data_IF_708144026302
#
_entry.id   IF_708144026302
#
_cell.length_a   1.000
_cell.length_b   1.000
_cell.length_c   1.000
_cell.angle_alpha   90.00
_cell.angle_beta   90.00
_cell.angle_gamma   90.00
#
_symmetry.space_group_name_H-M   'P 1'
#
loop_
_entity.id
_entity.type
_entity.pdbx_description
1 polymer ?
#
# COMPACT_ATOMS: atom_id res chain seq x y z
N UNK A 1 -2.85 39.49 -1.22
CA UNK A 1 -3.37 38.19 -0.81
C UNK A 1 -1.52 37.69 -0.78
N UNK A 2 -0.88 37.08 0.22
CA UNK A 2 0.69 36.97 0.47
C UNK A 2 1.08 36.04 -0.53
N UNK A 3 2.09 36.43 -1.28
CA UNK A 3 3.25 35.60 -1.85
C UNK A 3 3.19 34.27 -1.32
N UNK A 4 3.38 33.86 -0.38
CA UNK A 4 3.36 32.04 0.27
C UNK A 4 2.26 31.39 -0.03
N UNK A 5 1.17 31.78 0.78
CA UNK A 5 -0.40 31.51 -0.06
C UNK A 5 -0.63 31.53 -1.06
N UNK A 6 -0.22 32.33 -2.06
CA UNK A 6 -0.10 31.91 -3.68
C UNK A 6 0.46 30.89 -3.78
N UNK A 7 1.68 30.43 -3.65
CA UNK A 7 2.58 29.26 -3.36
C UNK A 7 1.89 27.94 -3.89
N UNK A 8 1.40 28.20 -2.16
CA UNK A 8 1.12 26.93 -1.69
C UNK A 8 -0.75 26.36 -2.44
N UNK A 9 -1.38 27.49 -2.43
CA UNK A 9 -2.42 27.46 -3.13
C UNK A 9 -2.10 26.65 -4.96
N UNK A 10 -1.12 27.10 -5.85
CA UNK A 10 -0.62 26.48 -6.94
C UNK A 10 0.00 25.33 -6.67
N UNK A 11 0.87 24.97 -5.67
CA UNK A 11 1.47 23.53 -5.27
C UNK A 11 0.49 22.93 -5.14
N UNK A 12 -1.17 22.87 -4.44
CA UNK A 12 -2.09 22.08 -4.16
C UNK A 12 -2.98 21.89 -5.29
N UNK A 13 -2.97 22.83 -6.11
CA UNK A 13 -3.86 22.98 -7.55
C UNK A 13 -3.13 21.86 -8.11
N UNK A 14 -1.42 22.29 -8.52
CA UNK A 14 -0.74 21.00 -9.62
C UNK A 14 -0.30 19.84 -8.80
N UNK A 15 -0.64 19.50 -7.86
CA UNK A 15 -0.96 17.73 -7.40
C UNK A 15 -2.03 17.50 -7.29
N UNK A 16 -3.04 18.14 -7.15
CA UNK A 16 -4.80 17.52 -7.34
C UNK A 16 -4.45 17.60 -8.79
N UNK A 17 -4.23 18.18 -10.13
CA UNK A 17 -4.20 17.98 -11.30
C UNK A 17 -3.48 16.81 -12.15
N UNK A 18 -2.27 16.74 -11.12
CA UNK A 18 -1.55 15.28 -11.21
C UNK A 18 -2.57 13.98 -10.53
N UNK A 19 -2.81 14.31 -9.76
CA UNK A 19 -4.15 12.71 -9.21
C UNK A 19 -5.19 12.72 -9.87
N UNK A 20 -5.50 13.87 -10.59
CA UNK A 20 -6.77 13.72 -11.80
C UNK A 20 -6.62 13.25 -12.89
N UNK A 21 -4.94 13.45 -13.31
CA UNK A 21 -4.39 12.28 -14.66
C UNK A 21 -3.75 11.07 -14.00
N UNK A 22 -3.93 11.07 -12.92
CA UNK A 22 -3.66 9.27 -12.77
C UNK A 22 -4.65 8.38 -13.27
N UNK A 23 -4.40 7.24 -12.75
CA UNK A 23 -5.44 6.15 -12.98
C UNK A 23 -5.89 5.94 -11.82
N UNK A 24 -5.62 6.44 -10.70
CA UNK A 24 -6.50 6.47 -9.22
C UNK A 24 -7.47 7.81 -9.47
N UNK A 25 -7.11 9.06 -10.12
CA UNK A 25 -7.94 10.33 -10.57
C UNK A 25 -8.95 9.85 -11.41
N UNK A 26 -8.71 8.87 -12.25
CA UNK A 26 -9.63 8.10 -13.13
C UNK A 26 -10.63 7.15 -12.77
N UNK A 27 -10.19 6.46 -11.91
CA UNK A 27 -10.66 5.62 -10.84
C UNK A 27 -11.73 6.46 -10.71
N UNK A 28 -11.62 7.14 -9.65
CA UNK A 28 -12.95 8.15 -8.94
C UNK A 28 -13.23 9.04 -9.98
N UNK A 29 -13.01 9.10 -10.82
CA UNK A 29 -13.94 10.22 -12.30
C UNK A 29 -14.98 9.35 -12.59
N UNK A 30 -14.65 8.00 -12.74
CA UNK A 30 -15.56 6.84 -13.50
C UNK A 30 -16.71 5.87 -12.65
N UNK A 31 -15.65 5.63 -11.82
CA UNK A 31 -16.09 4.15 -10.90
C UNK A 31 -16.81 4.71 -9.87
N UNK A 32 -16.53 5.77 -9.63
CA UNK A 32 -17.12 6.56 -8.13
C UNK A 32 -17.74 8.31 -8.03
N UNK A 33 -18.21 8.36 -9.29
CA UNK A 33 -19.33 9.21 -10.14
C UNK A 33 -18.44 10.82 -9.79
N UNK A 34 -17.12 11.09 -9.91
CA UNK A 34 -16.39 12.00 -9.31
C UNK A 34 -16.24 12.20 -7.86
N UNK A 35 -16.35 11.13 -6.93
CA UNK A 35 -15.87 11.13 -5.60
C UNK A 35 -14.57 11.73 -5.49
N UNK A 36 -14.55 12.91 -4.63
CA UNK A 36 -13.30 13.40 -3.83
C UNK A 36 -12.80 12.77 -2.72
N UNK A 37 -11.67 11.96 -2.63
CA UNK A 37 -11.07 10.55 -1.74
C UNK A 37 -10.15 11.35 -0.84
N UNK A 38 -9.52 12.62 -1.35
CA UNK A 38 -8.75 13.12 -0.25
C UNK A 38 -9.05 14.38 0.38
N UNK A 39 -9.23 15.19 1.09
CA UNK A 39 -9.69 16.93 1.88
C UNK A 39 -8.86 17.62 1.33
N UNK A 40 -9.16 19.02 1.14
CA UNK A 40 -8.14 20.32 0.13
C UNK A 40 -7.17 20.43 1.05
N UNK A 41 -7.30 20.24 2.39
CA UNK A 41 -5.93 20.45 3.36
C UNK A 41 -5.09 19.50 3.26
N UNK A 42 -5.37 18.21 2.49
CA UNK A 42 -3.63 17.33 2.51
C UNK A 42 -2.96 17.62 1.03
N UNK A 43 -3.71 18.20 -0.06
CA UNK A 43 -2.96 18.66 -1.04
C UNK A 43 -2.04 19.85 -0.73
N UNK A 44 -2.42 20.73 0.24
CA UNK A 44 -1.31 21.37 0.62
C UNK A 44 -0.09 20.76 1.53
N UNK A 45 -0.49 19.90 2.37
CA UNK A 45 0.20 18.93 2.77
C UNK A 45 1.25 19.87 4.20
N UNK A 46 0.31 20.60 4.60
CA UNK A 46 0.88 21.33 5.94
C UNK A 46 1.89 21.30 6.94
N UNK A 47 1.75 20.00 7.16
CA UNK A 47 2.21 19.91 8.31
C UNK A 47 4.00 18.53 7.57
N UNK A 48 3.69 17.91 7.04
CA UNK A 48 4.83 17.04 6.34
C UNK A 48 4.24 17.08 4.92
N UNK A 49 5.43 16.90 3.68
CA UNK A 49 5.61 17.27 2.40
C UNK A 49 5.58 16.18 1.88
N UNK A 50 5.17 14.59 2.63
CA UNK A 50 4.90 13.45 1.96
C UNK A 50 2.64 12.64 2.61
N UNK A 51 2.47 13.75 2.57
CA UNK A 51 1.58 13.98 3.47
C UNK A 51 0.22 13.06 2.38
N UNK A 52 0.00 13.77 1.12
CA UNK A 52 -0.55 13.94 -0.04
C UNK A 52 -0.28 12.17 -0.56
N UNK A 53 1.20 12.24 -0.81
CA UNK A 53 1.35 10.91 -1.28
C UNK A 53 1.27 9.81 -0.41
N UNK A 54 1.10 9.89 1.04
CA UNK A 54 0.74 8.76 2.11
C UNK A 54 -1.15 8.53 1.75
N UNK A 55 -1.61 9.88 1.74
CA UNK A 55 -2.84 9.67 1.65
C UNK A 55 -3.32 8.64 0.05
N UNK A 56 -2.36 9.39 -0.86
CA UNK A 56 -2.68 8.61 -1.97
C UNK A 56 -2.25 6.91 -2.07
N UNK A 57 -1.18 6.67 -1.45
CA UNK A 57 -1.05 5.41 -1.40
C UNK A 57 -2.09 4.40 -0.30
N UNK A 58 -2.60 4.75 0.40
CA UNK A 58 -3.42 4.34 1.23
C UNK A 58 -5.11 4.12 0.43
N UNK A 59 -5.34 5.30 -0.08
CA UNK A 59 -6.66 5.01 -0.87
C UNK A 59 -6.43 4.21 -2.07
N UNK A 60 -4.74 4.27 -2.90
CA UNK A 60 -4.46 3.22 -4.10
C UNK A 60 -4.43 1.88 -3.21
N UNK A 61 -4.57 1.16 -2.35
CA UNK A 61 -4.25 0.08 -1.80
C UNK A 61 -6.03 -0.42 -1.41
N UNK A 62 -6.55 0.45 -0.88
CA UNK A 62 -7.99 0.15 -0.70
C UNK A 62 -8.62 0.01 -2.15
N UNK A 63 -8.55 0.96 -3.34
CA UNK A 63 -8.94 0.72 -4.53
C UNK A 63 -8.17 -0.80 -4.90
N UNK A 64 -7.55 -0.89 -5.29
CA UNK A 64 -7.10 -2.51 -5.44
C UNK A 64 -7.33 -3.93 -4.55
N UNK A 65 -7.35 -3.77 -3.36
CA UNK A 65 -8.22 -4.56 -3.12
C UNK A 65 -9.54 -4.67 -2.67
N UNK A 66 -10.48 -3.64 -3.11
CA UNK A 66 -11.64 -3.44 -3.26
C UNK A 66 -11.92 -4.20 -4.92
N UNK A 67 -11.13 -3.25 -6.12
CA UNK A 67 -10.97 -4.35 -7.20
C UNK A 67 -10.90 -6.06 -7.16
N UNK A 68 -10.02 -6.51 -5.97
CA UNK A 68 -9.42 -7.81 -5.98
C UNK A 68 -10.77 -8.62 -5.45
N UNK A 69 -11.85 -7.53 -4.43
CA UNK A 69 -12.82 -8.36 -3.62
C UNK A 69 -13.97 -8.59 -4.59
N UNK A 70 -14.29 -7.66 -5.79
CA UNK A 70 -15.12 -7.43 -6.69
C UNK A 70 -15.30 -8.61 -7.25
N UNK A 71 -13.96 -9.32 -8.12
CA UNK A 71 -14.07 -10.50 -8.65
C UNK A 71 -14.22 -11.35 -7.93
N UNK A 72 -14.17 -11.93 -6.85
CA UNK A 72 -14.67 -13.02 -5.70
C UNK A 72 -16.14 -12.40 -5.53
N UNK A 73 -16.46 -11.35 -4.72
CA UNK A 73 -17.78 -11.32 -4.57
C UNK A 73 -18.87 -10.26 -5.39
N UNK A 74 -20.52 -10.92 -5.37
CA UNK A 74 -21.48 -10.19 -6.15
C UNK A 74 -21.80 -9.00 -5.76
N UNK A 75 -21.01 -8.07 -4.87
CA UNK A 75 -21.41 -7.18 -3.90
C UNK A 75 -20.52 -5.85 -4.29
N UNK A 76 -21.33 -5.26 -5.12
CA UNK A 76 -20.85 -4.21 -5.69
C UNK A 76 -20.53 -2.89 -4.91
N UNK A 77 -20.82 -2.79 -3.66
CA UNK A 77 -21.09 -1.55 -2.94
C UNK A 77 -19.46 -1.62 -2.52
N UNK A 78 -19.09 0.08 -3.40
CA UNK A 78 -18.12 0.82 -2.63
C UNK A 78 -17.92 1.19 -1.35
N UNK A 79 -18.69 0.96 -0.05
CA UNK A 79 -18.94 1.25 1.17
C UNK A 79 -18.33 2.21 1.43
N UNK A 80 -17.06 0.88 1.56
CA UNK A 80 -15.42 2.02 2.44
C UNK A 80 -14.88 2.47 1.77
N UNK A 81 -14.72 3.17 0.64
CA UNK A 81 -14.13 4.03 -0.55
C UNK A 81 -15.20 5.45 -0.43
N UNK A 82 -16.06 5.36 0.17
CA UNK A 82 -16.71 7.07 -0.09
C UNK A 82 -16.22 7.68 1.00
N UNK A 83 -15.41 6.82 2.13
CA UNK A 83 -14.73 8.18 3.19
C UNK A 83 -13.31 8.87 2.47
N UNK A 84 -13.52 10.23 2.77
CA UNK A 84 -12.58 11.04 2.80
C UNK A 84 -11.63 11.13 3.67
N UNK A 85 -10.10 11.06 3.04
CA UNK A 85 -8.99 11.56 4.04
C UNK A 85 -8.76 12.24 4.25
N UNK A 86 -8.98 13.04 5.93
CA UNK A 86 -8.58 14.41 6.17
C UNK A 86 -7.11 14.67 6.77
N UNK A 87 -6.57 13.61 7.15
CA UNK A 87 -5.22 13.70 7.85
C UNK A 87 -4.24 12.94 7.71
N UNK A 88 -3.19 12.94 7.72
CA UNK A 88 -2.07 12.11 7.28
C UNK A 88 -1.10 12.67 8.32
N UNK A 89 -0.53 11.56 9.59
CA UNK A 89 0.53 12.15 10.32
C UNK A 89 1.78 10.59 10.52
N UNK A 90 2.69 11.20 10.77
CA UNK A 90 3.78 10.59 10.46
C UNK A 90 3.94 9.83 12.00
N UNK A 91 4.09 8.14 12.29
CA UNK A 91 3.70 7.91 13.65
C UNK A 91 5.44 7.56 13.97
N UNK A 92 5.58 7.08 13.16
CA UNK A 92 7.36 6.18 13.16
C UNK A 92 8.17 6.49 12.01
N UNK A 93 9.07 7.61 11.95
CA UNK A 93 9.83 8.01 10.70
C UNK A 93 9.97 6.79 9.46
N UNK A 94 9.15 7.66 8.36
CA UNK A 94 9.41 6.42 7.12
C UNK A 94 9.36 5.32 6.99
N UNK A 95 8.17 4.86 8.08
CA UNK A 95 7.86 3.56 8.35
C UNK A 95 6.33 3.22 8.51
N UNK A 96 5.53 4.09 9.42
CA UNK A 96 4.29 3.83 9.98
C UNK A 96 3.71 5.52 10.11
N UNK A 97 2.41 5.50 9.64
CA UNK A 97 1.96 6.49 9.57
C UNK A 97 0.46 6.62 10.09
N UNK A 98 0.21 7.17 10.25
CA UNK A 98 -1.68 7.85 10.75
C UNK A 98 -2.78 8.61 10.11
N UNK A 99 -3.47 7.79 8.83
CA UNK A 99 -4.58 8.26 8.30
C UNK A 99 -5.84 8.58 9.26
N UNK A 100 -6.33 9.45 8.64
CA UNK A 100 -7.78 9.78 9.42
C UNK A 100 -8.48 9.31 8.42
N UNK A 101 -9.69 9.22 8.27
CA UNK A 101 -10.71 9.39 7.06
C UNK A 101 -11.88 9.71 7.81
N UNK A 102 -12.87 10.63 7.26
CA UNK A 102 -14.29 11.00 7.73
C UNK A 102 -15.34 10.67 6.43
N UNK A 103 -16.41 10.19 7.24
CA UNK A 103 -17.39 9.60 6.15
C UNK A 103 -18.22 11.02 6.36
N UNK A 104 -19.49 10.37 5.11
CA UNK A 104 -20.22 11.54 4.91
C UNK A 104 -21.03 11.92 5.92
N UNK A 105 -21.73 11.23 7.42
CA UNK A 105 -22.12 10.89 8.20
C UNK A 105 -21.42 11.76 9.31
N UNK A 106 -20.26 12.29 9.09
CA UNK A 106 -19.48 12.69 9.54
C UNK A 106 -18.79 11.74 10.55
N UNK A 107 -18.27 10.67 10.62
CA UNK A 107 -17.99 9.50 11.50
C UNK A 107 -16.57 9.63 11.11
N UNK A 108 -15.16 9.56 12.24
CA UNK A 108 -14.08 9.72 12.03
C UNK A 108 -13.73 8.41 11.96
N UNK A 109 -12.96 8.05 11.27
CA UNK A 109 -11.60 6.82 11.62
C UNK A 109 -10.69 6.93 11.49
N UNK A 110 -9.56 6.33 12.50
CA UNK A 110 -7.83 6.52 11.99
C UNK A 110 -7.50 4.91 12.35
N UNK A 111 -6.28 4.74 11.22
CA UNK A 111 -5.88 3.82 10.85
C UNK A 111 -4.01 3.77 10.35
N UNK A 112 -3.77 3.10 11.30
CA UNK A 112 -1.88 3.21 11.19
C UNK A 112 -1.91 2.13 9.86
N UNK A 113 -0.84 2.44 9.08
CA UNK A 113 -0.87 2.19 7.71
C UNK A 113 0.97 2.08 7.69
N UNK A 114 1.32 1.13 6.76
CA UNK A 114 2.64 1.06 6.21
C UNK A 114 3.38 2.49 5.42
N UNK A 115 4.35 3.18 5.18
CA UNK A 115 4.71 4.39 4.26
C UNK A 115 4.62 3.77 3.33
N UNK A 116 5.66 2.91 2.48
CA UNK A 116 5.61 2.27 1.88
C UNK A 116 5.20 1.92 0.61
N UNK A 117 3.94 1.24 1.20
CA UNK A 117 3.23 0.30 0.46
C UNK A 117 0.79 1.10 0.85
N UNK A 118 1.37 1.84 2.17
CA UNK A 118 -0.19 2.45 2.53
C UNK A 118 -0.91 1.14 2.67
N UNK A 119 -0.46 -0.26 3.10
CA UNK A 119 -1.21 -0.89 3.84
C UNK A 119 -1.95 -0.95 4.88
N UNK A 120 -2.79 -0.92 5.61
CA UNK A 120 -3.35 -0.89 6.93
C UNK A 120 -2.90 -2.12 7.99
N UNK A 121 -2.38 -1.77 8.85
CA UNK A 121 -1.94 -2.82 10.02
C UNK A 121 -2.52 -2.77 11.41
N UNK A 122 -3.60 -1.54 11.23
CA UNK A 122 -4.41 -1.85 12.34
C UNK A 122 -5.66 -0.47 12.45
N UNK A 123 -6.49 -0.23 13.46
CA UNK A 123 -7.49 0.83 13.78
C UNK A 123 -6.04 1.38 14.51
N UNK A 124 -6.31 2.99 14.73
CA UNK A 124 -5.62 3.74 15.43
C UNK A 124 -6.80 3.97 16.62
N UNK A 125 -6.51 4.08 18.04
CA UNK A 125 -7.17 4.48 19.08
C UNK A 125 -8.06 6.21 18.37
N UNK A 126 -9.14 6.44 18.35
CA UNK A 126 -9.45 7.56 18.50
C UNK A 126 -8.67 8.53 19.33
N UNK A 127 -8.45 10.06 18.64
CA UNK A 127 -7.92 10.97 19.56
C UNK A 127 -8.58 10.89 20.74
N UNK A 128 -7.74 11.49 22.28
CA UNK A 128 -8.80 11.12 22.93
C UNK A 128 -9.47 12.54 23.52
N UNK A 129 -10.79 12.26 23.40
CA UNK A 129 -12.00 12.85 23.57
C UNK A 129 -11.85 13.73 25.00
N UNK A 130 -11.45 14.71 25.19
CA UNK A 130 -12.05 15.34 26.03
C UNK A 130 -13.78 14.78 26.40
N UNK A 131 -13.83 14.12 26.94
CA UNK A 131 -15.32 13.77 27.13
C UNK A 131 -15.61 11.80 27.45
N UNK A 132 -15.91 11.56 28.55
CA UNK A 132 -16.07 10.53 29.28
C UNK A 132 -17.21 9.60 28.53
N UNK A 133 -16.85 8.23 28.27
CA UNK A 133 -17.93 7.38 29.00
C UNK A 133 -17.46 5.59 28.06
N UNK A 134 -16.72 4.41 28.66
CA UNK A 134 -16.05 3.49 27.77
C UNK A 134 -17.49 2.50 27.00
N UNK A 135 -17.36 1.94 26.12
CA UNK A 135 -17.69 0.89 25.88
C UNK A 135 -17.34 -0.39 25.47
N UNK A 136 -17.64 -1.34 25.80
CA UNK A 136 -16.72 -2.63 25.44
C UNK A 136 -16.83 -2.74 24.45
N UNK A 137 -15.82 -3.08 23.23
CA UNK A 137 -15.66 -3.39 22.40
C UNK A 137 -15.81 -5.26 22.68
N UNK A 138 -16.59 -6.01 22.22
CA UNK A 138 -16.51 -7.51 22.18
C UNK A 138 -15.89 -8.28 21.40
N UNK A 139 -14.63 -8.96 21.71
CA UNK A 139 -13.91 -9.75 21.17
C UNK A 139 -14.45 -10.73 20.47
N UNK A 140 -14.73 -11.26 18.68
CA UNK A 140 -14.44 -12.36 18.06
C UNK A 140 -13.54 -12.39 17.37
N UNK A 141 -13.03 -13.87 17.18
CA UNK A 141 -11.97 -14.01 16.58
C UNK A 141 -12.25 -14.69 15.10
N UNK A 142 -12.45 -13.53 13.77
CA UNK A 142 -12.35 -13.81 12.17
C UNK A 142 -10.99 -13.57 11.41
N UNK A 143 -10.03 -14.44 11.15
CA UNK A 143 -9.51 -13.54 9.86
C UNK A 143 -10.16 -14.58 8.49
N UNK A 144 -10.64 -13.66 7.49
CA UNK A 144 -11.00 -13.78 6.51
C UNK A 144 -10.53 -12.61 5.55
N UNK A 145 -10.07 -12.70 4.71
CA UNK A 145 -9.96 -11.28 3.57
C UNK A 145 -11.01 -10.12 3.69
N UNK A 146 -10.56 -9.09 4.30
CA UNK A 146 -11.15 -7.92 4.25
C UNK A 146 -12.63 -8.15 4.01
N UNK A 147 -13.86 -8.87 5.03
CA UNK A 147 -14.64 -8.94 5.44
C UNK A 147 -15.12 -8.01 7.00
N UNK A 148 -14.43 -7.76 7.04
CA UNK A 148 -14.56 -6.81 8.81
C UNK A 148 -13.48 -5.39 8.33
N UNK A 149 -13.88 -3.90 8.99
CA UNK A 149 -12.98 -2.88 9.30
C UNK A 149 -11.89 -3.61 10.25
N UNK A 150 -10.89 -3.49 9.77
CA UNK A 150 -9.53 -3.93 10.59
C UNK A 150 -9.83 -4.44 11.83
N UNK A 151 -8.99 -5.36 12.21
CA UNK A 151 -9.38 -5.04 14.05
C UNK A 151 -8.14 -4.44 14.83
N UNK A 152 -8.42 -4.83 15.85
CA UNK A 152 -7.55 -3.94 16.57
C UNK A 152 -6.09 -4.15 16.74
N UNK A 153 -5.32 -2.81 16.52
CA UNK A 153 -3.76 -3.05 16.07
C UNK A 153 -3.08 -4.14 17.40
N UNK A 154 -2.92 -5.35 16.52
CA UNK A 154 -1.97 -5.96 17.12
C UNK A 154 -0.92 -6.13 18.16
N UNK A 155 -0.60 -6.56 19.38
CA UNK A 155 0.13 -5.90 20.69
C UNK A 155 1.41 -5.94 20.08
N UNK A 156 1.74 -6.74 19.03
CA UNK A 156 3.47 -6.84 18.64
C UNK A 156 3.73 -5.19 17.76
N UNK A 157 2.76 -5.09 16.89
CA UNK A 157 2.82 -3.48 16.20
C UNK A 157 2.62 -2.43 16.81
N UNK A 158 1.74 -2.83 18.14
CA UNK A 158 1.59 -1.38 19.23
C UNK A 158 2.93 -1.41 19.72
N UNK A 159 3.83 -2.55 19.92
CA UNK A 159 5.03 -2.74 21.14
C UNK A 159 6.09 -1.54 19.95
N UNK A 160 5.68 -2.19 18.59
CA UNK A 160 6.91 -1.50 17.92
C UNK A 160 6.28 -0.13 17.18
N UNK A 161 5.09 0.15 17.57
CA UNK A 161 4.91 1.40 17.77
C UNK A 161 5.78 2.76 18.40
N UNK A 162 4.84 1.56 20.00
CA UNK A 162 5.50 2.38 20.97
C UNK A 162 7.05 2.47 21.17
N UNK A 163 7.71 1.66 20.82
CA UNK A 163 9.35 1.11 21.07
C UNK A 163 10.20 2.94 20.08
N UNK A 164 8.92 3.46 19.17
CA UNK A 164 9.35 4.75 18.38
C UNK A 164 10.38 4.12 17.05
N UNK A 165 10.44 3.14 16.68
CA UNK A 165 11.30 3.17 15.89
C UNK A 165 13.01 2.78 16.53
N UNK A 166 13.11 2.98 17.74
CA UNK A 166 15.17 2.30 18.27
C UNK A 166 14.84 0.71 18.11
N UNK A 167 14.29 0.18 17.59
CA UNK A 167 14.56 -1.24 16.67
C UNK A 167 15.29 -1.47 15.79
N UNK A 168 15.41 -2.38 14.96
CA UNK A 168 15.96 -2.63 13.11
C UNK A 168 14.71 -1.70 12.65
N UNK A 169 14.75 -1.47 10.92
CA UNK A 169 13.81 -0.74 10.55
C UNK A 169 12.64 -1.92 9.85
N UNK A 170 11.77 -1.61 9.64
CA UNK A 170 10.63 -2.78 8.67
C UNK A 170 11.27 -3.72 8.10
N UNK A 171 12.28 -3.13 7.16
CA UNK A 171 13.00 -3.64 6.26
C UNK A 171 13.56 -4.22 6.32
N UNK A 172 14.77 -3.75 7.61
CA UNK A 172 16.01 -5.34 7.93
C UNK A 172 14.84 -6.32 9.07
N UNK A 173 13.77 -6.20 9.23
CA UNK A 173 13.39 -7.20 10.52
C UNK A 173 12.41 -8.09 8.65
N UNK A 174 12.31 -8.15 7.49
CA UNK A 174 11.53 -8.91 6.97
C UNK A 174 12.47 -10.11 6.55
N UNK A 175 11.95 -11.28 6.49
CA UNK A 175 12.76 -12.84 6.71
C UNK A 175 12.29 -13.68 5.20
N UNK A 176 13.20 -14.29 4.89
CA UNK A 176 13.28 -15.07 3.74
C UNK A 176 13.54 -16.84 4.22
N UNK A 177 13.43 -17.60 3.67
CA UNK A 177 14.14 -19.25 3.67
C UNK A 177 15.71 -18.98 3.25
N UNK A 178 16.02 -18.30 1.97
CA UNK A 178 17.37 -17.56 1.74
C UNK A 178 17.62 -16.30 2.25
N UNK A 179 18.59 -16.19 3.26
CA UNK A 179 19.01 -14.92 3.74
C UNK A 179 20.33 -14.37 3.02
N UNK A 180 21.40 -15.80 2.54
CA UNK A 180 22.15 -15.45 2.31
C UNK A 180 22.34 -15.27 0.71
N UNK A 181 21.44 -15.03 0.33
CA UNK A 181 21.59 -14.68 -1.20
C UNK A 181 20.71 -13.43 -1.45
N UNK A 182 19.65 -13.15 -0.30
CA UNK A 182 18.33 -12.47 -0.27
C UNK A 182 18.25 -11.35 0.98
N UNK A 183 18.59 -9.93 0.34
CA UNK A 183 18.75 -9.05 1.58
C UNK A 183 17.44 -8.55 1.77
N UNK A 184 16.26 -8.66 2.94
CA UNK A 184 15.31 -7.87 3.28
C UNK A 184 14.31 -8.63 2.04
N UNK A 185 14.23 -9.59 1.29
CA UNK A 185 13.89 -10.46 0.14
C UNK A 185 14.05 -9.79 -1.41
N UNK A 186 15.33 -9.30 -1.22
CA UNK A 186 15.47 -8.85 -2.69
C UNK A 186 17.22 -9.47 -2.87
N UNK A 187 17.69 -9.81 -4.29
CA UNK A 187 19.11 -10.20 -4.60
C UNK A 187 20.20 -9.72 -4.22
N UNK A 188 20.80 -10.39 -3.51
CA UNK A 188 22.26 -9.15 -2.96
C UNK A 188 22.75 -8.89 -4.06
N UNK A 189 23.09 -10.08 -4.79
CA UNK A 189 23.72 -9.54 -6.61
C UNK A 189 23.09 -8.17 -6.98
N UNK A 190 21.80 -8.54 -7.34
CA UNK A 190 20.81 -7.77 -8.00
C UNK A 190 21.53 -6.22 -7.53
N UNK A 191 20.96 -6.22 -6.71
CA UNK A 191 21.36 -4.68 -5.14
C UNK A 191 22.94 -3.97 -5.21
N UNK A 192 23.82 -4.86 -5.66
CA UNK A 192 25.34 -4.68 -5.92
C UNK A 192 25.65 -4.31 -7.31
N UNK A 193 24.71 -4.46 -8.20
CA UNK A 193 24.93 -4.01 -9.57
C UNK A 193 24.05 -2.86 -9.82
N UNK A 194 23.39 -2.24 -8.87
CA UNK A 194 22.59 -0.79 -9.19
C UNK A 194 23.47 0.16 -9.21
N UNK A 195 23.22 0.73 -9.53
CA UNK A 195 24.56 2.56 -9.93
C UNK A 195 23.60 3.12 -8.65
N UNK A 196 24.34 4.40 -7.71
CA UNK A 196 23.71 5.12 -7.21
C UNK A 196 23.01 6.24 -7.69
N UNK A 197 22.14 5.91 -8.96
CA UNK A 197 21.71 6.87 -9.95
C UNK A 197 20.24 5.91 -9.96
N UNK A 198 19.90 4.84 -9.75
CA UNK A 198 18.59 4.48 -9.96
C UNK A 198 18.01 4.42 -8.36
N UNK A 199 17.92 5.21 -7.41
CA UNK A 199 17.14 4.80 -6.55
C UNK A 199 15.43 4.20 -6.27
N UNK A 200 14.82 4.52 -7.89
CA UNK A 200 13.86 4.36 -8.18
C UNK A 200 12.93 2.66 -7.57
N UNK A 201 14.05 1.81 -8.29
CA UNK A 201 13.95 0.75 -8.87
C UNK A 201 14.16 0.04 -7.24
N UNK A 202 15.23 0.33 -6.36
CA UNK A 202 15.48 0.08 -4.92
C UNK A 202 14.12 0.24 -4.38
N UNK A 203 13.48 1.50 -4.70
CA UNK A 203 12.47 1.75 -4.34
C UNK A 203 10.85 0.85 -4.41
N UNK A 204 10.81 0.40 -5.49
CA UNK A 204 10.06 -0.76 -6.08
C UNK A 204 10.12 -1.82 -5.50
N UNK A 205 11.12 -2.24 -5.70
CA UNK A 205 11.65 -3.52 -5.28
C UNK A 205 10.89 -3.92 -3.72
N UNK A 206 11.57 -2.68 -2.62
CA UNK A 206 11.35 -2.54 -0.95
C UNK A 206 9.94 -2.52 -1.05
N UNK A 207 9.26 -1.74 -2.06
CA UNK A 207 7.62 -1.64 -2.23
C UNK A 207 7.07 -3.22 -2.20
N UNK A 208 7.84 -4.12 -3.25
CA UNK A 208 7.29 -5.51 -3.82
C UNK A 208 7.23 -6.39 -2.86
N UNK A 209 7.94 -6.37 -1.73
CA UNK A 209 8.45 -7.42 -1.05
C UNK A 209 7.73 -7.01 0.08
N UNK A 210 7.43 -5.57 0.47
CA UNK A 210 6.46 -5.42 1.55
C UNK A 210 5.02 -5.63 1.17
N UNK A 211 4.95 -5.37 -0.32
CA UNK A 211 3.10 -5.88 -0.14
C UNK A 211 2.83 -7.57 -0.53
N UNK A 212 4.10 -8.10 -0.85
CA UNK A 212 4.01 -9.62 -0.94
C UNK A 212 4.41 -10.15 0.46
N UNK A 213 4.92 -9.76 1.62
CA UNK A 213 4.60 -10.26 2.35
C UNK A 213 3.85 -11.16 2.98
N UNK A 214 3.67 -12.38 3.81
CA UNK A 214 2.46 -12.97 4.11
C UNK A 214 1.71 -11.87 5.21
N UNK A 215 0.50 -12.66 5.06
CA UNK A 215 -0.98 -11.65 4.80
C UNK A 215 -0.68 -11.23 6.71
N UNK A 216 -0.56 -12.50 7.37
CA UNK A 216 -0.60 -12.20 9.22
C UNK A 216 0.76 -11.87 9.47
N UNK A 217 1.84 -10.91 8.62
CA UNK A 217 3.11 -10.37 8.70
C UNK A 217 2.14 -8.73 8.77
N UNK A 218 1.31 -8.81 8.14
CA UNK A 218 0.96 -7.65 8.52
C UNK A 218 -0.37 -7.05 9.31
N UNK A 219 -1.46 -7.76 8.93
CA UNK A 219 -2.72 -7.68 9.65
C UNK A 219 -3.06 -9.57 10.09
N UNK A 220 -4.09 -9.20 10.73
CA UNK A 220 -4.83 -10.86 10.84
C UNK A 220 -4.24 -11.16 12.11
N UNK A 221 -4.42 -12.55 12.43
CA UNK A 221 -3.94 -12.84 13.51
C UNK A 221 -2.28 -13.15 13.97
N UNK A 222 -1.49 -12.99 15.04
CA UNK A 222 -0.05 -13.02 15.25
C UNK A 222 0.39 -14.53 14.79
N UNK A 223 1.43 -14.55 14.28
CA UNK A 223 2.23 -15.74 13.21
C UNK A 223 3.51 -15.62 13.63
N UNK A 224 4.41 -16.53 14.81
CA UNK A 224 5.82 -16.12 14.43
C UNK A 224 6.18 -16.52 12.64
N UNK A 225 7.76 -16.13 12.63
CA UNK A 225 8.15 -16.53 11.34
C UNK A 225 8.68 -17.90 10.92
N UNK A 226 8.85 -18.87 11.95
CA UNK A 226 8.60 -20.42 11.73
C UNK A 226 7.02 -20.66 11.45
N UNK A 227 6.31 -20.38 11.88
CA UNK A 227 4.54 -20.67 11.76
C UNK A 227 4.37 -20.26 10.80
N UNK A 228 4.53 -19.10 9.79
CA UNK A 228 4.77 -18.29 8.71
C UNK A 228 5.07 -19.25 7.59
N UNK A 229 6.70 -19.47 7.77
CA UNK A 229 7.09 -20.91 6.48
C UNK A 229 6.32 -22.02 6.64
N UNK A 230 6.13 -22.67 8.04
CA UNK A 230 5.44 -23.62 8.11
C UNK A 230 4.18 -23.45 7.31
N UNK A 231 3.41 -22.73 7.90
CA UNK A 231 1.54 -22.41 6.85
C UNK A 231 2.11 -22.31 5.52
N UNK A 232 3.06 -21.60 4.63
CA UNK A 232 3.39 -21.55 3.37
C UNK A 232 3.64 -22.91 3.08
N UNK A 233 4.58 -23.71 3.68
CA UNK A 233 4.71 -25.43 3.51
C UNK A 233 3.94 -26.55 3.75
N UNK A 234 2.34 -25.87 4.28
CA UNK A 234 1.35 -26.57 4.56
C UNK A 234 1.38 -27.58 5.53
N UNK A 235 1.97 -26.92 6.80
CA UNK A 235 2.07 -27.74 8.05
C UNK A 235 1.30 -26.97 8.94
N UNK A 236 0.33 -27.79 9.95
CA UNK A 236 0.34 -26.57 10.91
C UNK A 236 0.97 -26.42 12.19
N UNK A 237 1.07 -25.44 12.86
CA UNK A 237 1.49 -24.86 14.09
C UNK A 237 0.99 -24.41 14.86
N UNK A 238 0.94 -24.52 16.47
CA UNK A 238 0.91 -24.87 17.53
C UNK A 238 1.90 -24.15 18.75
N UNK A 239 2.86 -23.37 18.12
CA UNK A 239 3.78 -22.68 19.17
C UNK A 239 3.53 -21.07 19.09
N UNK A 240 3.24 -20.54 20.49
CA UNK A 240 3.14 -19.25 20.98
C UNK A 240 4.96 -18.74 21.34
N UNK A 241 5.17 -17.64 20.09
CA UNK A 241 6.55 -16.68 20.78
C UNK A 241 6.27 -15.28 20.71
N UNK A 242 7.57 -14.88 21.48
CA UNK A 242 7.86 -13.29 21.41
C UNK A 242 6.78 -12.34 21.03
N UNK A 243 6.30 -11.17 21.59
CA UNK A 243 5.95 -9.68 21.29
C UNK A 243 6.82 -9.08 19.89
N UNK A 244 7.80 -9.68 19.00
CA UNK A 244 8.43 -8.58 17.99
C UNK A 244 7.26 -8.84 16.85
N UNK A 245 7.57 -8.06 16.06
CA UNK A 245 7.00 -7.79 14.74
C UNK A 245 7.94 -8.71 13.79
N UNK A 246 7.40 -9.40 13.41
CA UNK A 246 7.54 -10.76 12.11
C UNK A 246 6.86 -10.59 10.97
N UNK A 247 8.27 -10.31 9.95
CA UNK A 247 7.61 -9.93 8.59
C UNK A 247 8.48 -11.21 7.31
N UNK A 248 7.72 -11.95 6.77
CA UNK A 248 7.84 -13.54 6.36
C UNK A 248 7.51 -12.71 4.58
N UNK A 249 8.66 -13.34 3.61
CA UNK A 249 8.46 -13.42 2.24
C UNK A 249 8.29 -14.75 1.97
N UNK A 250 7.51 -14.96 1.14
CA UNK A 250 7.85 -16.71 0.48
C UNK A 250 9.06 -16.49 -0.75
N UNK A 251 9.52 -17.41 -0.88
CA UNK A 251 10.52 -18.02 -1.42
C UNK A 251 10.21 -17.63 -3.19
N UNK A 252 8.50 -17.53 -3.61
CA UNK A 252 8.01 -17.75 -4.93
C UNK A 252 8.26 -15.70 -5.28
N UNK A 253 8.26 -14.93 -4.17
CA UNK A 253 8.13 -13.61 -4.40
C UNK A 253 9.69 -13.14 -3.73
N UNK A 254 10.65 -13.57 -3.56
CA UNK A 254 11.73 -13.35 -3.84
C UNK A 254 12.37 -12.26 -5.03
N UNK A 255 12.84 -11.32 -4.85
CA UNK A 255 13.00 -10.52 -5.57
C UNK A 255 14.62 -9.98 -6.46
N UNK A 256 14.42 -10.82 -7.72
CA UNK A 256 15.73 -10.78 -8.41
C UNK A 256 16.30 -9.69 -8.94
N UNK A 257 15.36 -9.14 -9.75
CA UNK A 257 15.42 -7.98 -10.69
C UNK A 257 14.26 -6.35 -10.52
N UNK A 258 14.10 -5.59 -10.69
CA UNK A 258 13.22 -4.64 -11.07
C UNK A 258 13.59 -4.02 -12.58
N UNK A 259 12.57 -3.99 -13.17
CA UNK A 259 12.57 -3.14 -14.78
C UNK A 259 11.99 -2.37 -14.82
N UNK A 260 11.74 -1.38 -15.28
CA UNK A 260 10.97 0.26 -15.81
C UNK A 260 11.44 0.74 -17.00
N UNK A 261 11.05 -0.38 -17.65
CA UNK A 261 11.34 0.42 -19.79
C UNK A 261 11.00 1.46 -20.02
N UNK A 262 11.21 2.38 -20.61
CA UNK A 262 10.95 4.28 -21.10
C UNK A 262 9.37 3.38 -22.25
N UNK A 263 8.93 2.75 -22.58
CA UNK A 263 8.05 2.18 -22.84
C UNK A 263 6.94 1.60 -22.04
N UNK A 264 7.52 1.28 -21.02
CA UNK A 264 6.31 0.81 -19.91
C UNK A 264 5.37 1.84 -19.32
N UNK A 265 4.32 2.32 -18.76
CA UNK A 265 3.83 2.95 -18.57
C UNK A 265 4.21 3.49 -17.08
N UNK A 266 4.10 5.08 -16.81
CA UNK A 266 4.81 5.71 -15.89
C UNK A 266 4.09 4.79 -14.21
N UNK A 267 3.27 4.79 -14.26
CA UNK A 267 2.55 4.55 -13.25
C UNK A 267 3.19 2.49 -12.80
N UNK A 268 3.71 1.66 -14.07
CA UNK A 268 4.26 0.62 -13.95
C UNK A 268 5.48 0.21 -13.77
N UNK A 269 5.68 -0.53 -12.69
CA UNK A 269 6.98 -1.29 -12.79
C UNK A 269 7.09 -2.81 -13.47
N UNK A 270 8.22 -3.46 -13.85
CA UNK A 270 7.92 -4.88 -14.01
C UNK A 270 9.63 -5.71 -12.95
N UNK A 271 9.10 -6.44 -11.98
CA UNK A 271 9.46 -7.33 -11.22
C UNK A 271 9.41 -8.94 -11.25
N UNK A 272 11.20 -9.16 -11.41
CA UNK A 272 11.19 -10.59 -11.64
C UNK A 272 11.62 -11.08 -10.67
N UNK A 273 10.86 -12.22 -10.27
CA UNK A 273 10.85 -12.72 -8.78
C UNK A 273 12.17 -14.13 -9.24
N UNK A 274 12.46 -15.05 -7.90
CA UNK A 274 13.23 -15.91 -8.26
C UNK A 274 13.38 -17.00 -8.74
N UNK A 275 11.58 -17.79 -9.17
CA UNK A 275 11.29 -18.26 -10.39
C UNK A 275 11.43 -18.32 -11.59
N UNK A 276 11.88 -17.01 -11.77
CA UNK A 276 11.98 -16.84 -13.29
C UNK A 276 10.44 -15.77 -13.74
N UNK A 277 9.43 -15.66 -12.63
CA UNK A 277 8.21 -14.82 -13.15
C UNK A 277 8.55 -13.51 -12.85
N UNK A 278 7.68 -12.93 -13.67
CA UNK A 278 7.71 -11.46 -14.07
C UNK A 278 6.34 -10.74 -13.77
N UNK A 279 6.10 -9.65 -12.37
CA UNK A 279 4.58 -9.28 -12.57
C UNK A 279 4.66 -7.69 -12.75
N UNK A 280 3.76 -7.66 -13.27
CA UNK A 280 3.46 -5.63 -13.37
C UNK A 280 2.86 -5.02 -12.43
N UNK A 281 3.86 -4.30 -11.99
CA UNK A 281 3.99 -4.12 -10.26
C UNK A 281 2.79 -2.17 -10.02
N UNK A 282 2.06 -1.73 -9.40
CA UNK A 282 1.66 -0.50 -9.25
C UNK A 282 3.74 0.16 -8.78
N UNK A 283 3.43 1.19 -9.28
CA UNK A 283 5.32 1.63 -9.05
C UNK A 283 5.15 2.51 -7.37
N UNK A 284 3.86 3.12 -7.49
CA UNK A 284 3.61 3.75 -5.57
C UNK A 284 3.39 3.19 -4.50
N UNK A 285 2.63 1.64 -4.61
CA UNK A 285 2.61 0.66 -3.94
C UNK A 285 3.20 -0.71 -3.71
N UNK A 286 3.79 -0.87 -4.83
CA UNK A 286 4.68 -2.39 -5.35
C UNK A 286 3.54 -3.65 -5.21
N UNK A 287 2.06 -3.09 -5.54
CA UNK A 287 1.09 -4.18 -5.56
C UNK A 287 1.18 -4.78 -6.82
N UNK A 288 1.26 -6.07 -6.83
CA UNK A 288 1.11 -7.01 -8.56
C UNK A 288 -0.13 -6.83 -8.70
N UNK A 289 -0.74 -6.08 -9.66
CA UNK A 289 -1.72 -6.39 -10.49
C UNK A 289 -1.61 -6.71 -12.38
N UNK A 290 -1.02 -7.89 -12.35
CA UNK A 290 -0.54 -9.12 -13.84
C UNK A 290 0.75 -9.19 -13.82
N UNK A 291 0.46 -10.45 -14.65
CA UNK A 291 2.05 -11.10 -15.07
C UNK A 291 2.21 -11.20 -16.54
N UNK A 292 3.26 -11.23 -16.58
CA UNK A 292 4.30 -11.37 -18.41
C UNK A 292 3.58 -12.41 -19.14
N UNK A 293 2.74 -13.83 -18.21
CA UNK A 293 2.23 -14.44 -18.83
C UNK A 293 0.97 -14.74 -19.46
N UNK A 294 -0.27 -13.52 -18.63
CA UNK A 294 -1.40 -13.03 -18.86
C UNK A 294 -1.48 -11.85 -19.28
N UNK A 295 -0.85 -11.15 -19.07
CA UNK A 295 -0.92 -9.46 -19.34
C UNK A 295 -1.37 -8.89 -18.31
N UNK A 296 -1.90 -7.35 -18.41
CA UNK A 296 -2.83 -6.64 -17.49
C UNK A 296 -4.18 -7.39 -17.51
N UNK A 297 -5.38 -7.30 -16.76
CA UNK A 297 -6.34 -7.47 -17.17
C UNK A 297 -7.17 -6.21 -17.95
N UNK A 298 -8.32 -6.09 -18.48
CA UNK A 298 -8.85 -4.99 -19.02
C UNK A 298 -9.11 -4.10 -18.01
N UNK A 299 -9.38 -3.97 -17.26
CA UNK A 299 -10.07 -3.42 -15.98
C UNK A 299 -8.53 -2.18 -15.89
N UNK A 300 -7.52 -2.67 -15.83
CA UNK A 300 -6.29 -2.03 -15.25
C UNK A 300 -5.86 -1.73 -16.00
N UNK A 301 -5.92 -2.60 -17.39
CA UNK A 301 -5.99 -1.74 -18.78
C UNK A 301 -6.50 -0.48 -19.22
N UNK A 302 -7.97 -0.56 -18.81
CA UNK A 302 -8.90 0.80 -18.72
C UNK A 302 -8.41 1.87 -18.13
N UNK A 303 -8.26 1.57 -16.87
CA UNK A 303 -7.55 2.64 -15.79
C UNK A 303 -6.50 2.83 -15.95
N UNK A 304 -5.49 1.99 -15.62
CA UNK A 304 -4.10 2.91 -16.39
C UNK A 304 -4.03 3.91 -17.73
N UNK A 305 -4.88 3.32 -18.60
CA UNK A 305 -4.71 3.51 -20.25
C UNK A 305 -3.33 3.42 -20.97
N UNK A 306 -3.14 1.82 -20.67
CA UNK A 306 -2.19 1.46 -21.29
C UNK A 306 -2.65 -0.29 -22.15
N UNK A 307 -1.77 -1.21 -22.82
CA UNK A 307 -2.39 -2.31 -23.61
C UNK A 307 -1.87 -3.52 -22.25
N UNK A 308 -2.63 -4.27 -22.79
CA UNK A 308 -1.64 -5.57 -22.17
C UNK A 308 -0.50 -6.07 -21.22
N UNK A 309 0.13 -5.61 -22.55
CA UNK A 309 1.90 -5.29 -22.12
C UNK A 309 2.42 -4.39 -20.98
N UNK A 310 1.34 -3.20 -20.74
CA UNK A 310 1.74 -2.34 -20.00
C UNK A 310 2.41 -1.63 -20.83
N UNK A 311 2.15 -1.17 -22.13
CA UNK A 311 2.85 0.04 -22.78
C UNK A 311 1.73 1.46 -22.90
N UNK A 312 1.98 2.27 -23.29
CA UNK A 312 0.74 3.23 -22.63
C UNK A 312 0.29 3.16 -24.04
N UNK A 313 -0.87 3.62 -24.26
CA UNK A 313 -1.63 3.90 -25.59
C UNK A 313 -0.81 5.63 -25.96
N UNK A 314 -0.19 5.64 -26.96
CA UNK A 314 -0.30 6.48 -27.64
C UNK A 314 -1.67 7.13 -27.98
N UNK A 315 -2.13 8.13 -27.38
CA UNK A 315 -3.14 8.70 -27.92
C UNK A 315 -2.66 9.87 -28.80
N UNK A 316 -2.02 9.17 -29.81
CA UNK A 316 -2.29 10.28 -31.34
C UNK A 316 -3.81 10.76 -31.28
N UNK A 317 -4.56 11.81 -31.07
CA UNK A 317 -5.59 12.61 -31.01
C UNK A 317 -6.43 12.59 -32.86
N UNK A 318 -6.67 11.19 -32.90
CA UNK A 318 -7.59 10.96 -34.12
C UNK A 318 -8.43 11.86 -33.95
N UNK A 319 -8.29 13.31 -34.78
CA UNK A 319 -10.02 14.14 -34.41
C UNK A 319 -10.80 13.18 -34.71
N UNK A 320 -11.79 13.39 -34.36
CA UNK A 320 -13.24 12.60 -34.64
C UNK A 320 -13.30 13.50 -35.81
N UNK A 321 -13.70 13.54 -37.12
CA UNK A 321 -14.07 14.63 -37.99
C UNK A 321 -15.51 14.18 -38.38
#
# INVERSE_FOLDING_TARGET
>A
MWPYLRARRLEATSRYDAFRGSWLGRFFATEMSGHEPVGWRIWTSPDDDRQAAVALRFISTRVVFSLAKRYSECDQSWVNLAEKVIRAEEIVPGEIWKVTTSSSAGKQFSFHILYDTGEVIGLAPPPPRCGIIGRRIKRGPHIEVLDFEPGGLREDWRGYILSAGSGPNLQDIITSGDRESYIAGVSAFWLRSLSLEEPTRKIVAKRYVLSCVEPNSISGEYKSMSDMARDVAGVVSNTRSRHQVGLYISEHHLVESVHIPSSLHPALAMVTTAPGREYFVLRDTGIPIGTSDQGLEPLWQKLIGCDAWGSGYAYTARAIG
#
